data_IF_674794451921
#
_entry.id   IF_674794451921
#
_cell.length_a   1.000
_cell.length_b   1.000
_cell.length_c   1.000
_cell.angle_alpha   90.00
_cell.angle_beta   90.00
_cell.angle_gamma   90.00
#
_symmetry.space_group_name_H-M   'P 1'
#
loop_
_entity.id
_entity.type
_entity.pdbx_description
1 polymer ?
#
# COMPACT_ATOMS: atom_id res chain seq x y z
N UNK A 1 -11.15 -11.38 11.16
CA UNK A 1 -11.43 -10.29 10.34
C UNK A 1 -12.16 -9.45 11.99
N UNK A 2 -11.54 -8.51 12.16
CA UNK A 2 -11.31 -7.37 12.98
C UNK A 2 -12.74 -7.25 13.39
N UNK A 3 -13.58 -7.31 14.27
CA UNK A 3 -14.72 -7.23 14.27
C UNK A 3 -15.12 -6.01 14.21
N UNK A 4 -14.31 -5.06 15.28
CA UNK A 4 -14.56 -3.46 15.17
C UNK A 4 -14.27 -2.70 14.19
N UNK A 5 -14.82 -1.97 14.06
CA UNK A 5 -14.28 -0.57 12.98
C UNK A 5 -13.43 0.51 13.59
N UNK A 6 -13.39 0.47 14.65
CA UNK A 6 -11.91 0.72 15.61
C UNK A 6 -11.00 0.87 15.24
N UNK A 7 -10.66 -0.58 15.69
CA UNK A 7 -9.82 -1.48 15.62
C UNK A 7 -9.11 -1.66 14.06
N UNK A 8 -9.74 -2.02 13.16
CA UNK A 8 -9.43 -1.93 11.23
C UNK A 8 -9.20 -1.02 11.31
N UNK A 9 -9.70 0.60 11.69
CA UNK A 9 -9.33 2.11 11.07
C UNK A 9 -7.25 2.09 12.06
N UNK A 10 -7.42 2.04 13.10
CA UNK A 10 -5.91 1.95 13.67
C UNK A 10 -5.01 1.12 13.00
N UNK A 11 -5.44 -0.18 12.59
CA UNK A 11 -4.23 -1.09 11.64
C UNK A 11 -4.20 -0.72 10.39
N UNK A 12 -5.04 0.30 9.53
CA UNK A 12 -5.06 0.96 8.34
C UNK A 12 -4.03 2.26 9.07
N UNK A 13 -4.09 2.98 9.69
CA UNK A 13 -3.02 3.47 10.21
C UNK A 13 -1.89 3.24 10.15
N UNK A 14 -1.86 2.72 11.09
CA UNK A 14 -0.32 1.87 11.36
C UNK A 14 0.22 1.42 9.93
N UNK A 15 -0.52 0.57 9.38
CA UNK A 15 -0.11 -0.07 8.07
C UNK A 15 0.40 0.38 6.98
N UNK A 16 -0.17 1.57 6.80
CA UNK A 16 -0.24 3.21 5.83
C UNK A 16 1.50 3.50 6.45
N UNK A 17 1.69 3.95 7.77
CA UNK A 17 2.79 4.39 8.64
C UNK A 17 3.93 3.46 8.06
N UNK A 18 3.73 1.86 8.83
CA UNK A 18 4.67 1.16 8.22
C UNK A 18 4.83 0.71 6.99
N UNK A 19 4.27 1.14 5.76
CA UNK A 19 4.22 0.98 4.52
C UNK A 19 5.39 2.45 4.11
N UNK A 20 4.94 3.34 4.64
CA UNK A 20 5.95 4.50 4.47
C UNK A 20 7.04 4.31 4.61
N UNK A 21 7.53 3.96 5.59
CA UNK A 21 8.62 3.81 6.26
C UNK A 21 9.95 2.59 5.78
N UNK A 22 8.68 1.52 5.02
CA UNK A 22 9.31 0.72 4.39
C UNK A 22 9.76 0.99 3.23
N UNK A 23 9.05 1.55 2.40
CA UNK A 23 9.16 2.80 1.07
C UNK A 23 10.61 3.03 1.06
N UNK A 24 10.44 4.03 1.81
CA UNK A 24 11.70 4.98 1.80
C UNK A 24 13.01 4.29 2.15
N UNK A 25 12.88 3.11 3.61
CA UNK A 25 14.03 2.02 3.61
C UNK A 25 14.53 1.36 2.37
N UNK A 26 13.73 1.30 1.34
CA UNK A 26 13.84 0.51 0.48
C UNK A 26 14.56 0.98 -0.55
N UNK A 27 14.61 2.21 -0.77
CA UNK A 27 15.53 3.24 -1.38
C UNK A 27 16.43 3.84 -0.62
N UNK A 28 16.51 3.88 0.57
CA UNK A 28 18.18 4.21 1.10
C UNK A 28 19.09 3.05 0.53
N UNK A 29 18.71 1.99 1.31
CA UNK A 29 19.42 0.70 1.23
C UNK A 29 19.97 0.35 -0.38
N UNK A 30 19.52 1.14 -1.32
CA UNK A 30 19.19 1.13 -2.76
C UNK A 30 21.00 1.26 -3.14
N UNK A 31 22.05 0.47 -3.48
CA UNK A 31 23.37 0.98 -3.34
C UNK A 31 23.35 2.49 -4.87
N UNK A 32 22.77 2.07 -5.32
CA UNK A 32 22.18 2.75 -6.89
C UNK A 32 21.05 3.26 -7.14
N UNK A 33 20.08 3.79 -6.95
CA UNK A 33 18.69 4.17 -7.19
C UNK A 33 18.41 4.80 -8.36
N UNK A 34 17.93 4.09 -9.40
CA UNK A 34 18.27 5.15 -10.50
C UNK A 34 16.43 5.95 -10.59
N UNK A 35 16.66 6.44 -11.14
CA UNK A 35 15.18 7.11 -11.73
C UNK A 35 14.14 6.30 -11.89
N UNK A 36 14.55 5.31 -13.07
CA UNK A 36 13.57 4.22 -13.66
C UNK A 36 13.15 3.72 -12.39
N UNK A 37 14.09 2.88 -11.41
CA UNK A 37 13.91 1.69 -9.94
C UNK A 37 12.47 3.06 -9.59
N UNK A 38 12.80 4.28 -9.08
CA UNK A 38 11.71 5.05 -8.39
C UNK A 38 10.76 4.93 -9.13
N UNK A 39 10.56 4.95 -10.26
CA UNK A 39 9.58 5.43 -10.86
C UNK A 39 8.56 4.13 -10.96
N UNK A 40 9.31 2.90 -11.52
CA UNK A 40 8.67 2.00 -11.56
C UNK A 40 7.84 1.32 -10.16
N UNK A 41 8.78 1.11 -8.85
CA UNK A 41 8.13 1.11 -7.61
C UNK A 41 6.80 2.28 -7.29
N UNK A 42 6.99 3.15 -7.51
CA UNK A 42 5.74 4.52 -7.56
C UNK A 42 4.79 3.72 -8.20
N UNK A 43 5.04 3.11 -9.68
CA UNK A 43 3.80 2.59 -10.12
C UNK A 43 3.21 1.56 -10.10
N UNK A 44 3.87 0.59 -9.19
CA UNK A 44 3.76 -0.53 -8.35
C UNK A 44 2.85 -0.66 -7.10
N UNK A 45 3.11 0.74 -6.59
CA UNK A 45 2.40 1.14 -5.31
C UNK A 45 0.64 1.22 -5.95
N UNK A 46 0.93 2.02 -6.80
CA UNK A 46 -0.25 2.93 -7.40
C UNK A 46 -1.26 1.49 -7.81
N UNK A 47 -0.56 0.81 -8.56
CA UNK A 47 -1.49 -0.57 -9.22
C UNK A 47 -1.73 -1.64 -8.05
N UNK A 48 -1.22 -1.86 -6.88
CA UNK A 48 -1.43 -2.56 -5.54
C UNK A 48 -2.90 -1.48 -5.12
N UNK A 49 -2.27 -0.32 -4.83
CA UNK A 49 -3.57 0.36 -4.44
C UNK A 49 -4.90 -0.11 -5.13
N UNK A 50 -4.77 0.29 -6.83
CA UNK A 50 -5.76 0.21 -7.43
C UNK A 50 -6.59 -1.31 -7.62
N UNK A 51 -5.72 -2.15 -7.10
CA UNK A 51 -6.49 -3.69 -7.56
C UNK A 51 -7.24 -4.09 -6.01
N UNK A 52 -6.72 -3.73 -4.90
CA UNK A 52 -7.43 -3.42 -3.76
C UNK A 52 -8.68 -2.42 -3.67
N UNK A 53 -8.97 -1.74 -4.20
CA UNK A 53 -10.04 -0.61 -4.34
C UNK A 53 -10.58 -1.38 -5.50
N UNK A 54 -10.24 -2.32 -6.84
CA UNK A 54 -11.27 -2.92 -7.94
C UNK A 54 -12.00 -4.19 -6.98
N UNK A 55 -10.80 -4.67 -5.86
CA UNK A 55 -11.45 -5.87 -5.47
C UNK A 55 -12.67 -5.49 -4.15
N UNK A 56 -12.57 -4.25 -3.55
CA UNK A 56 -13.48 -3.61 -2.71
C UNK A 56 -14.74 -3.67 -3.29
N UNK A 57 -15.00 -2.71 -4.38
CA UNK A 57 -15.97 -2.43 -5.76
C UNK A 57 -16.54 -3.73 -5.93
N UNK A 58 -15.55 -4.97 -6.31
CA UNK A 58 -16.17 -5.96 -6.42
C UNK A 58 -16.66 -7.08 -5.31
N UNK A 59 -16.42 -7.05 -4.38
CA UNK A 59 -16.94 -7.85 -3.14
C UNK A 59 -18.51 -6.66 -3.23
N UNK A 60 -18.76 -5.62 -3.14
CA UNK A 60 -19.53 -4.66 -2.68
C UNK A 60 -20.59 -4.89 -3.84
N UNK A 61 -20.40 -4.81 -5.17
CA UNK A 61 -21.52 -5.37 -6.11
C UNK A 61 -22.10 -6.64 -6.25
N UNK A 62 -21.22 -7.59 -5.44
CA UNK A 62 -21.46 -9.01 -5.85
C UNK A 62 -22.49 -9.28 -4.52
N UNK A 63 -22.91 -8.66 -3.39
CA UNK A 63 -23.75 -8.18 -2.44
C UNK A 63 -25.11 -7.66 -2.62
#
# INVERSE_FOLDING_TARGET
MIKSVKGQFVLHVMTAILFVISSLLHFINLANPTFISILFYFIMVSAVFNAGLATERYLKNKK
#
